data_IF_800972307394
#
_entry.id   IF_800972307394
#
_cell.length_a   1.000
_cell.length_b   1.000
_cell.length_c   1.000
_cell.angle_alpha   90.00
_cell.angle_beta   90.00
_cell.angle_gamma   90.00
#
_symmetry.space_group_name_H-M   'P 1'
#
loop_
_entity.id
_entity.type
_entity.pdbx_description
1 polymer ?
#
# COMPACT_ATOMS: atom_id res chain seq x y z
N UNK A 1 27.43 8.62 -24.65
CA UNK A 1 27.63 7.47 -24.08
C UNK A 1 26.50 7.02 -23.23
N UNK A 2 26.30 6.01 -23.42
CA UNK A 2 26.07 4.99 -21.88
C UNK A 2 25.46 3.65 -22.51
N UNK A 3 26.11 2.84 -23.23
CA UNK A 3 26.37 1.63 -23.29
C UNK A 3 26.93 0.52 -22.12
N UNK A 4 25.75 0.67 -21.18
CA UNK A 4 25.97 0.06 -19.77
C UNK A 4 24.52 -0.46 -19.02
N UNK A 5 24.32 -1.61 -19.31
CA UNK A 5 23.10 -2.10 -18.97
C UNK A 5 22.92 -1.47 -17.83
N UNK A 6 21.34 -2.14 -17.17
CA UNK A 6 20.91 -1.71 -15.74
C UNK A 6 21.23 -2.33 -14.56
N UNK A 7 22.43 -2.40 -13.36
CA UNK A 7 23.01 -3.16 -12.76
C UNK A 7 22.16 -4.22 -11.76
N UNK A 8 20.16 -3.32 -12.29
CA UNK A 8 19.37 -4.21 -11.40
C UNK A 8 18.63 -5.21 -12.62
N UNK A 9 18.89 -6.57 -12.42
CA UNK A 9 18.09 -6.96 -13.41
C UNK A 9 16.57 -7.59 -12.83
N UNK A 10 16.81 -7.10 -11.34
CA UNK A 10 15.51 -7.93 -10.46
C UNK A 10 14.50 -6.99 -9.71
N UNK A 11 13.96 -7.68 -8.89
CA UNK A 11 12.88 -6.74 -8.35
C UNK A 11 13.25 -5.65 -7.06
N UNK A 12 12.97 -4.25 -7.13
CA UNK A 12 13.81 -3.19 -6.93
C UNK A 12 12.62 -2.33 -5.76
N UNK A 13 11.33 -3.01 -6.24
CA UNK A 13 9.98 -1.93 -5.52
C UNK A 13 10.09 -1.89 -4.19
N UNK A 14 9.78 -0.61 -3.79
CA UNK A 14 9.95 -0.07 -2.49
C UNK A 14 8.73 -0.29 -1.50
N UNK A 15 7.33 -0.64 -2.00
CA UNK A 15 6.22 -0.63 -1.36
C UNK A 15 4.86 -1.41 -2.07
N UNK A 16 3.85 -2.12 -1.78
CA UNK A 16 3.11 -2.44 -2.19
C UNK A 16 1.27 -1.42 -2.28
N UNK A 17 1.10 -1.45 -4.17
CA UNK A 17 0.30 -0.42 -3.98
C UNK A 17 -1.06 -1.42 -4.13
N UNK A 18 -2.13 -1.71 -3.26
CA UNK A 18 -3.63 -2.10 -3.30
C UNK A 18 -4.58 -0.69 -3.65
N UNK A 19 -5.37 -1.75 -4.25
CA UNK A 19 -6.62 -0.77 -4.88
C UNK A 19 -6.86 0.62 -6.35
N UNK A 20 -6.85 1.30 -5.95
CA UNK A 20 -7.15 2.40 -7.36
C UNK A 20 -6.85 3.53 -7.36
N UNK A 21 -5.96 4.43 -8.14
CA UNK A 21 -6.19 5.70 -8.58
C UNK A 21 -4.25 5.92 -8.22
N UNK A 22 -3.56 4.60 -8.75
CA UNK A 22 -1.89 5.42 -8.23
C UNK A 22 -2.17 5.64 -9.94
N UNK A 23 -2.19 5.68 -10.97
CA UNK A 23 -1.82 6.21 -12.52
C UNK A 23 -0.42 7.39 -11.96
N UNK A 24 -0.58 8.18 -11.36
CA UNK A 24 0.20 9.15 -11.11
C UNK A 24 1.90 8.98 -10.31
N UNK A 25 1.92 7.50 -9.92
CA UNK A 25 3.02 6.86 -9.71
C UNK A 25 3.41 5.95 -9.82
N UNK A 26 3.10 5.60 -11.36
CA UNK A 26 3.60 4.34 -11.66
C UNK A 26 4.97 4.37 -12.37
N UNK A 27 6.20 4.61 -11.57
CA UNK A 27 7.61 4.54 -11.89
C UNK A 27 7.92 3.48 -11.66
N UNK A 28 9.15 3.12 -12.84
CA UNK A 28 9.99 1.52 -12.42
C UNK A 28 10.42 1.76 -11.28
N UNK A 29 10.32 0.20 -10.65
CA UNK A 29 11.23 0.15 -9.55
C UNK A 29 11.27 0.75 -8.11
N UNK A 30 9.61 1.46 -8.32
CA UNK A 30 9.20 2.16 -6.94
C UNK A 30 8.00 1.32 -6.59
N UNK A 31 7.37 0.69 -7.05
CA UNK A 31 5.37 0.06 -6.42
C UNK A 31 5.57 -1.03 -7.22
N UNK A 32 5.31 -2.62 -6.71
CA UNK A 32 4.78 -3.41 -6.84
C UNK A 32 2.94 -2.98 -6.94
N UNK A 33 2.21 -2.98 -8.03
CA UNK A 33 0.71 -2.84 -8.12
C UNK A 33 -0.59 -3.65 -8.68
N UNK A 34 -1.01 -3.63 -7.01
CA UNK A 34 -2.25 -5.01 -6.79
C UNK A 34 -3.70 -4.40 -7.38
N UNK A 35 -4.22 -4.17 -8.66
CA UNK A 35 -5.40 -3.65 -9.00
C UNK A 35 -6.43 -4.38 -7.82
N UNK A 36 -7.36 -3.71 -7.18
CA UNK A 36 -8.16 -3.58 -6.20
C UNK A 36 -9.63 -3.16 -6.64
N UNK A 37 -10.52 -3.62 -6.83
CA UNK A 37 -12.12 -3.42 -6.74
C UNK A 37 -12.52 -4.02 -5.46
N UNK A 38 -12.42 -5.80 -5.69
CA UNK A 38 -12.34 -6.08 -4.50
C UNK A 38 -11.36 -6.97 -3.77
N UNK A 39 -11.13 -7.01 -2.36
CA UNK A 39 -9.99 -7.92 -2.17
C UNK A 39 -10.08 -9.52 -3.27
N UNK A 40 -10.88 -10.25 -2.75
CA UNK A 40 -11.29 -11.71 -3.82
C UNK A 40 -11.01 -11.49 -5.30
N UNK A 41 -10.53 -10.48 -5.70
CA UNK A 41 -10.68 -9.98 -6.99
C UNK A 41 -8.53 -10.15 -7.23
N UNK A 42 -8.25 -9.71 -6.52
CA UNK A 42 -6.75 -9.50 -6.15
C UNK A 42 -5.77 -10.22 -5.24
N UNK A 43 -6.53 -10.82 -4.76
CA UNK A 43 -5.32 -12.01 -3.89
C UNK A 43 -4.13 -12.62 -4.45
N UNK A 44 -4.44 -13.15 -6.40
CA UNK A 44 -3.31 -13.66 -6.67
C UNK A 44 -2.10 -12.48 -7.06
N UNK A 45 -2.31 -11.51 -7.62
CA UNK A 45 -1.36 -10.11 -7.26
C UNK A 45 -0.59 -9.89 -6.36
N UNK A 46 -1.59 -9.70 -5.45
CA UNK A 46 -1.06 -9.28 -4.38
C UNK A 46 0.02 -10.72 -3.29
N UNK A 47 -0.52 -11.93 -3.90
CA UNK A 47 0.12 -13.19 -3.09
C UNK A 47 2.09 -13.05 -3.96
N UNK A 48 2.32 -12.31 -4.78
CA UNK A 48 2.94 -12.32 -5.78
C UNK A 48 3.66 -11.21 -5.22
N UNK A 49 3.54 -10.01 -5.05
CA UNK A 49 3.75 -8.96 -4.17
C UNK A 49 4.40 -9.08 -2.73
N UNK A 50 3.83 -10.18 -2.12
CA UNK A 50 4.10 -10.71 -0.54
C UNK A 50 5.54 -11.47 -0.93
N UNK A 51 5.42 -12.18 -1.78
CA UNK A 51 6.37 -13.25 -2.17
C UNK A 51 7.87 -12.53 -2.62
N UNK A 52 7.32 -11.51 -3.83
CA UNK A 52 8.74 -10.88 -3.40
C UNK A 52 9.60 -9.93 -2.58
N UNK A 53 8.32 -9.39 -1.36
CA UNK A 53 9.01 -8.60 -0.28
C UNK A 53 9.11 -9.44 0.43
N UNK A 54 8.90 -11.10 0.58
CA UNK A 54 9.47 -11.97 1.32
C UNK A 54 10.58 -12.30 1.07
N UNK A 55 11.55 -12.04 -0.12
CA UNK A 55 12.81 -11.72 -0.19
C UNK A 55 13.33 -10.60 -0.55
N UNK A 56 12.88 -9.80 -0.82
CA UNK A 56 13.66 -7.99 -0.37
C UNK A 56 13.55 -7.42 1.15
N UNK A 57 12.48 -8.15 1.80
CA UNK A 57 12.71 -6.90 2.94
C UNK A 57 12.08 -8.45 4.39
N UNK A 58 11.81 -9.28 3.85
CA UNK A 58 11.43 -10.46 5.45
C UNK A 58 12.42 -10.63 5.51
N UNK A 59 13.30 -11.86 4.71
CA UNK A 59 14.71 -12.21 4.74
C UNK A 59 15.72 -11.18 5.10
N UNK A 60 15.48 -10.66 5.37
CA UNK A 60 16.37 -9.26 5.97
C UNK A 60 15.80 -8.62 6.96
N UNK A 61 14.80 -9.27 7.78
CA UNK A 61 13.41 -8.78 9.30
C UNK A 61 13.19 -7.57 9.27
N UNK A 62 13.05 -6.77 7.89
CA UNK A 62 12.38 -6.06 6.99
C UNK A 62 10.82 -5.67 6.82
N UNK A 63 9.72 -5.33 7.18
CA UNK A 63 8.57 -5.35 7.06
C UNK A 63 8.25 -5.00 5.61
N UNK A 64 7.33 -5.60 5.13
CA UNK A 64 6.33 -5.27 3.60
C UNK A 64 5.70 -3.83 3.83
N UNK A 65 5.61 -3.03 3.43
CA UNK A 65 4.81 -2.12 3.35
C UNK A 65 3.51 -2.31 2.07
N UNK A 66 2.74 -2.08 2.34
CA UNK A 66 1.64 -2.27 1.89
C UNK A 66 0.62 -0.54 1.91
N UNK A 67 0.17 0.03 0.89
CA UNK A 67 -0.45 1.02 0.63
C UNK A 67 -1.77 0.62 0.30
N UNK A 68 -2.66 1.02 0.68
CA UNK A 68 -4.32 0.83 0.86
C UNK A 68 -4.70 2.30 0.17
N UNK A 69 -5.25 2.28 -0.94
CA UNK A 69 -5.57 3.65 -1.76
C UNK A 69 -6.93 3.76 -2.05
N UNK A 70 -8.14 4.41 -2.09
CA UNK A 70 -9.06 4.31 -2.80
C UNK A 70 -9.60 5.82 -2.86
N UNK A 71 -9.45 5.79 -3.71
CA UNK A 71 -9.73 7.85 -4.44
C UNK A 71 -11.33 8.15 -3.94
N UNK A 72 -11.70 9.34 -4.00
CA UNK A 72 -13.42 10.04 -3.97
C UNK A 72 -13.61 11.02 -4.42
N UNK A 73 -14.62 11.47 -5.02
CA UNK A 73 -15.03 13.12 -5.25
C UNK A 73 -15.47 13.48 -4.53
N UNK A 74 -14.80 14.87 -3.98
CA UNK A 74 -15.51 15.81 -2.86
C UNK A 74 -16.93 16.27 -3.21
N UNK A 75 -17.47 16.23 -4.17
CA UNK A 75 -18.68 17.17 -4.70
C UNK A 75 -19.59 15.95 -5.02
N UNK A 76 -19.47 14.67 -4.55
CA UNK A 76 -20.33 13.79 -4.41
C UNK A 76 -20.57 12.97 -3.17
N UNK A 77 -21.52 13.46 -2.35
CA UNK A 77 -22.40 13.67 -0.90
C UNK A 77 -21.74 11.92 -0.75
N UNK A 78 -20.98 11.77 0.13
CA UNK A 78 -21.23 10.26 1.33
C UNK A 78 -19.68 9.40 0.07
N UNK A 79 -19.15 10.15 -0.59
CA UNK A 79 -17.97 9.42 -1.60
C UNK A 79 -16.71 9.14 -0.53
N UNK A 80 -16.13 9.74 0.24
CA UNK A 80 -15.64 9.79 0.56
C UNK A 80 -15.56 8.55 2.22
N UNK A 81 -16.58 8.73 2.51
CA UNK A 81 -16.61 7.92 3.64
C UNK A 81 -17.15 6.31 2.81
N UNK A 82 -17.57 6.13 1.87
CA UNK A 82 -17.34 5.29 1.06
C UNK A 82 -15.79 4.63 0.82
N UNK A 83 -15.21 5.47 0.05
CA UNK A 83 -13.34 4.94 -0.12
C UNK A 83 -13.13 4.66 1.58
N UNK A 84 -12.84 5.29 2.73
CA UNK A 84 -12.66 5.21 3.90
C UNK A 84 -13.24 3.88 4.26
N UNK A 85 -14.40 3.57 4.28
CA UNK A 85 -14.99 1.87 4.66
C UNK A 85 -14.08 0.97 3.74
N UNK A 86 -13.85 1.46 2.42
CA UNK A 86 -13.47 0.46 1.63
C UNK A 86 -12.06 0.07 1.56
N UNK A 87 -11.30 1.15 1.92
CA UNK A 87 -9.53 1.39 2.25
C UNK A 87 -9.65 0.13 3.90
N UNK A 88 -10.69 0.21 4.85
CA UNK A 88 -10.93 -0.38 5.87
C UNK A 88 -11.00 -1.92 5.84
N UNK A 89 -11.95 -2.17 4.89
CA UNK A 89 -12.38 -3.64 4.21
C UNK A 89 -11.14 -4.41 4.08
N UNK A 90 -10.59 -3.58 2.71
CA UNK A 90 -9.48 -4.30 2.18
C UNK A 90 -8.58 -4.18 3.09
N UNK A 91 -7.54 -3.01 3.93
CA UNK A 91 -6.99 -3.82 4.65
C UNK A 91 -7.33 -4.77 5.95
N UNK A 92 -8.63 -4.51 6.37
CA UNK A 92 -8.72 -5.76 7.56
C UNK A 92 -8.51 -7.48 6.40
N UNK A 93 -8.85 -7.42 5.22
CA UNK A 93 -8.94 -8.90 4.63
C UNK A 93 -7.41 -9.07 4.09
N UNK A 94 -6.47 -7.97 3.89
CA UNK A 94 -5.25 -8.44 3.87
C UNK A 94 -4.34 -8.56 5.05
N UNK A 95 -4.29 -8.32 6.52
CA UNK A 95 -4.28 -8.77 7.34
C UNK A 95 -4.25 -9.52 8.05
N UNK A 96 -5.68 -10.13 7.99
CA UNK A 96 -6.25 -11.35 8.19
C UNK A 96 -5.95 -12.58 7.09
N UNK A 97 -5.48 -12.31 5.65
CA UNK A 97 -4.84 -13.12 4.65
C UNK A 97 -3.75 -13.56 5.30
N UNK A 98 -2.53 -12.64 5.63
CA UNK A 98 -1.56 -12.68 6.33
C UNK A 98 -1.23 -12.53 7.40
N UNK A 99 -1.79 -13.29 8.44
CA UNK A 99 -2.03 -12.74 9.85
C UNK A 99 -0.35 -13.31 10.08
N UNK A 100 0.27 -14.20 9.77
CA UNK A 100 1.63 -14.64 10.42
C UNK A 100 2.48 -13.44 10.44
N UNK A 101 2.41 -12.66 9.22
CA UNK A 101 3.31 -11.53 8.93
C UNK A 101 2.64 -10.38 9.80
N UNK A 102 1.43 -10.24 10.10
CA UNK A 102 0.97 -9.20 10.84
C UNK A 102 1.14 -9.47 12.52
N UNK A 103 1.47 -10.52 13.21
CA UNK A 103 1.52 -10.90 13.83
C UNK A 103 2.73 -10.77 14.35
N UNK A 104 3.65 -11.41 13.63
CA UNK A 104 4.91 -10.81 14.07
C UNK A 104 5.43 -9.48 13.47
N UNK A 105 4.85 -8.30 13.29
CA UNK A 105 5.02 -6.75 13.02
C UNK A 105 5.69 -7.14 11.33
N UNK A 106 5.50 -7.61 10.96
CA UNK A 106 6.13 -7.66 9.28
C UNK A 106 5.35 -7.47 7.83
N UNK A 107 4.30 -7.21 8.43
CA UNK A 107 3.61 -6.88 7.42
C UNK A 107 2.81 -5.57 8.10
N UNK A 108 3.09 -3.80 7.13
CA UNK A 108 2.66 -3.19 7.73
C UNK A 108 1.66 -2.16 6.44
N UNK A 109 -0.03 -1.64 7.06
CA UNK A 109 -0.71 -1.29 6.16
C UNK A 109 -0.69 0.22 6.41
N UNK A 110 -0.29 0.97 5.08
CA UNK A 110 -1.30 2.44 5.42
C UNK A 110 -2.36 2.85 4.43
N UNK A 111 -3.13 3.15 5.13
CA UNK A 111 -4.81 3.76 4.58
C UNK A 111 -4.54 4.99 3.87
N UNK A 112 -4.77 5.29 3.14
CA UNK A 112 -4.97 6.87 2.41
C UNK A 112 -6.14 6.77 2.01
N UNK A 113 -6.85 8.10 1.26
CA UNK A 113 -7.30 8.27 0.27
C UNK A 113 -7.41 9.67 -0.40
N UNK A 114 -7.98 10.01 -1.28
CA UNK A 114 -7.41 11.20 -2.17
C UNK A 114 -8.79 11.97 -2.63
N UNK A 115 -9.37 13.37 -2.70
CA UNK A 115 -10.02 13.83 -3.35
C UNK A 115 -9.93 14.33 -4.74
N UNK A 116 -10.27 13.26 -5.65
CA UNK A 116 -10.47 13.73 -6.95
C UNK A 116 -10.32 15.45 -7.45
N UNK A 117 -11.14 15.57 -7.13
CA UNK A 117 -11.03 16.79 -7.30
C UNK A 117 -10.68 18.44 -7.04
N UNK A 118 -9.74 17.72 -5.84
CA UNK A 118 -9.11 19.15 -5.34
C UNK A 118 -7.35 18.64 -5.66
N UNK A 119 -6.48 18.98 -6.03
CA UNK A 119 -4.59 18.75 -6.05
C UNK A 119 -4.30 18.47 -5.14
N UNK A 120 -3.82 17.64 -4.84
CA UNK A 120 -2.59 17.55 -3.56
C UNK A 120 -3.14 16.77 -2.34
N UNK A 121 -4.84 16.20 -2.88
CA UNK A 121 -5.56 16.30 -1.48
C UNK A 121 -5.09 14.81 -1.09
N UNK A 122 -4.23 13.97 -0.82
CA UNK A 122 -3.90 12.64 -0.41
C UNK A 122 -4.05 13.04 1.43
N UNK A 123 -4.83 12.11 1.72
CA UNK A 123 -5.27 12.04 3.35
C UNK A 123 -5.14 10.90 3.97
N UNK A 124 -4.20 10.53 5.04
CA UNK A 124 -4.07 9.66 5.95
C UNK A 124 -5.15 9.01 6.57
N UNK A 125 -5.54 7.58 6.34
CA UNK A 125 -6.78 7.25 7.24
C UNK A 125 -6.10 6.64 8.57
N UNK A 126 -5.48 5.40 8.24
CA UNK A 126 -4.92 4.85 9.33
C UNK A 126 -4.01 4.07 8.95
N UNK A 127 -2.89 3.44 9.89
CA UNK A 127 -1.76 3.05 9.64
C UNK A 127 -1.42 1.88 10.73
N UNK A 128 -0.95 0.44 10.33
CA UNK A 128 -0.88 -0.48 11.38
C UNK A 128 0.58 -0.32 11.45
N UNK A 129 1.33 0.71 11.66
CA UNK A 129 2.53 0.89 12.54
C UNK A 129 1.84 1.28 13.92
N UNK A 130 2.08 1.31 14.53
CA UNK A 130 1.94 2.38 16.45
C UNK A 130 2.83 3.32 16.34
N UNK A 131 1.89 4.40 15.43
CA UNK A 131 2.54 5.83 15.86
C UNK A 131 2.11 6.21 17.15
N UNK A 132 3.44 5.68 18.30
CA UNK A 132 3.87 6.28 19.31
C UNK A 132 3.64 7.58 19.12
N UNK A 133 2.62 8.17 18.96
CA UNK A 133 2.87 9.79 19.08
C UNK A 133 3.04 10.17 20.55
N UNK A 134 5.20 10.43 20.10
CA UNK A 134 5.89 10.90 21.46
C UNK A 134 5.53 12.39 20.59
N UNK A 135 4.63 12.60 21.24
CA UNK A 135 3.48 14.12 22.25
C UNK A 135 4.18 13.79 23.23
N UNK A 136 5.93 14.35 23.49
CA UNK A 136 5.97 14.84 24.97
C UNK A 136 8.17 14.51 24.73
N UNK A 137 8.23 15.15 25.56
CA UNK A 137 9.76 15.47 26.16
C UNK A 137 11.01 15.18 25.90
N UNK A 138 12.27 15.99 25.37
CA UNK A 138 12.92 16.38 26.03
C UNK A 138 13.70 17.59 25.10
#
# INVERSE_FOLDING_TARGET
NHGQHYADIGHAERFIGAGVGFEEIQLRNLMYFAYLNTVEEATADLDVGIKIFSGLNVAHGLPVPVIVRFDHHGQVPGSRARAEQHCARVAAALQARFDDLTQRGLLHVLQVTRDCDRAGSIELLACSVNAQTQAGGH
#
